data_IF_835198149255
#
_entry.id   IF_835198149255
#
_cell.length_a   1.000
_cell.length_b   1.000
_cell.length_c   1.000
_cell.angle_alpha   90.00
_cell.angle_beta   90.00
_cell.angle_gamma   90.00
#
_symmetry.space_group_name_H-M   'P 1'
#
loop_
_entity.id
_entity.type
_entity.pdbx_description
1 polymer ?
#
# COMPACT_ATOMS: atom_id res chain seq x y z
N UNK A 1 -22.32 1.42 2.27
CA UNK A 1 -21.87 2.20 1.83
C UNK A 1 -20.39 1.39 2.32
N UNK A 2 -19.24 1.53 1.38
CA UNK A 2 -18.42 1.08 1.03
C UNK A 2 -17.42 2.37 2.34
N UNK A 3 -16.45 2.10 3.32
CA UNK A 3 -15.67 3.06 3.98
C UNK A 3 -14.09 3.05 3.09
N UNK A 4 -14.08 4.44 2.56
CA UNK A 4 -12.71 4.44 1.76
C UNK A 4 -11.99 3.69 2.48
N UNK A 5 -10.88 3.51 1.51
CA UNK A 5 -9.80 2.67 1.81
C UNK A 5 -8.53 3.76 2.57
N UNK A 6 -8.28 3.38 4.00
CA UNK A 6 -7.20 4.10 4.68
C UNK A 6 -6.00 3.13 5.05
N UNK A 7 -5.01 4.12 5.21
CA UNK A 7 -3.64 3.48 4.77
C UNK A 7 -2.79 4.42 6.25
N UNK A 8 -2.71 4.24 7.21
CA UNK A 8 -2.03 4.91 8.41
C UNK A 8 -0.30 4.34 8.32
N UNK A 9 0.36 5.10 8.55
CA UNK A 9 2.07 4.30 8.30
C UNK A 9 2.29 4.89 9.59
N UNK A 10 3.17 4.19 10.65
CA UNK A 10 3.73 4.42 11.85
C UNK A 10 5.27 4.55 12.17
N UNK A 11 6.11 3.88 11.21
CA UNK A 11 7.29 3.90 11.50
C UNK A 11 7.54 3.13 10.13
N UNK A 12 8.56 2.62 9.40
CA UNK A 12 9.55 1.99 8.38
C UNK A 12 8.42 1.51 7.56
N UNK A 13 8.10 0.05 8.08
CA UNK A 13 6.91 -0.41 7.05
C UNK A 13 5.99 -1.06 8.16
N UNK A 14 6.17 -0.57 8.90
CA UNK A 14 5.04 -0.70 9.83
C UNK A 14 3.39 0.06 9.36
N UNK A 15 2.05 -0.50 8.90
CA UNK A 15 1.25 0.00 8.87
C UNK A 15 -0.36 -0.36 9.24
N UNK A 16 -1.01 0.39 9.09
CA UNK A 16 -2.58 -0.10 10.03
C UNK A 16 -3.34 0.11 8.37
N UNK A 17 -3.71 -0.56 7.52
CA UNK A 17 -5.06 -0.56 6.66
C UNK A 17 -5.87 -0.68 6.40
N UNK A 18 -6.81 -0.08 6.39
CA UNK A 18 -8.48 -0.36 6.27
C UNK A 18 -8.87 -0.84 4.32
N UNK A 19 -9.17 -2.04 4.15
CA UNK A 19 -9.27 -2.12 3.20
C UNK A 19 -10.48 -3.39 3.01
N UNK A 20 -11.49 -2.98 1.91
CA UNK A 20 -12.48 -3.66 1.54
C UNK A 20 -13.06 -4.39 3.42
N UNK A 21 -13.49 -3.09 4.05
CA UNK A 21 -14.32 -3.43 5.37
C UNK A 21 -13.28 -4.06 6.36
N UNK A 22 -11.86 -4.37 5.83
CA UNK A 22 -11.26 -5.42 6.76
C UNK A 22 -10.06 -4.56 7.87
N UNK A 23 -9.67 -5.17 8.63
CA UNK A 23 -8.03 -4.13 8.96
C UNK A 23 -7.10 -4.87 8.88
N UNK A 24 -6.05 -4.54 7.91
CA UNK A 24 -4.82 -5.29 8.47
C UNK A 24 -3.59 -4.59 8.84
N UNK A 25 -3.12 -5.08 9.58
CA UNK A 25 -2.01 -4.27 9.73
C UNK A 25 -0.54 -5.47 9.69
N UNK A 26 0.38 -4.57 9.00
CA UNK A 26 1.61 -4.90 8.17
C UNK A 26 2.55 -4.80 9.46
N UNK A 27 3.30 -5.25 9.69
CA UNK A 27 4.43 -5.77 10.36
C UNK A 27 4.78 -5.13 11.92
N UNK A 28 3.83 -5.54 12.84
CA UNK A 28 3.87 -4.75 13.70
C UNK A 28 4.43 -4.59 14.85
N UNK A 29 5.69 -5.58 14.74
CA UNK A 29 6.87 -5.38 15.61
C UNK A 29 8.10 -4.25 14.93
N UNK A 30 7.45 -3.68 13.84
CA UNK A 30 8.43 -3.05 13.53
C UNK A 30 7.31 -0.96 13.82
N UNK A 31 6.99 -1.00 14.95
CA UNK A 31 6.17 -0.06 15.87
C UNK A 31 7.23 0.65 16.23
N UNK A 32 7.54 1.46 16.01
CA UNK A 32 8.23 2.70 17.17
C UNK A 32 7.75 2.84 18.30
N UNK A 33 8.67 3.41 19.41
CA UNK A 33 8.59 2.57 20.76
C UNK A 33 7.39 3.38 21.65
N UNK A 34 7.47 4.38 20.90
CA UNK A 34 5.76 5.30 21.45
C UNK A 34 4.54 4.73 21.21
N UNK A 35 4.15 3.60 20.24
CA UNK A 35 3.63 2.80 19.96
C UNK A 35 3.19 1.45 20.41
N UNK A 36 2.29 1.20 21.20
CA UNK A 36 2.02 -0.23 22.18
C UNK A 36 1.64 -1.28 20.71
N UNK A 37 2.43 -2.71 20.44
CA UNK A 37 2.00 -3.07 19.47
C UNK A 37 0.88 -3.56 20.13
N UNK A 38 0.61 -3.98 21.49
CA UNK A 38 -0.80 -4.62 21.26
C UNK A 38 -2.52 -3.61 21.20
N UNK A 39 -1.81 -2.36 21.33
CA UNK A 39 -3.13 -1.78 20.91
C UNK A 39 -3.27 -1.80 19.36
N UNK A 40 -2.22 -1.42 18.72
CA UNK A 40 -2.22 -1.70 17.11
C UNK A 40 -2.67 -2.56 16.72
N UNK A 41 -2.45 -3.84 17.34
CA UNK A 41 -3.06 -5.44 16.75
C UNK A 41 -4.54 -5.51 17.06
N UNK A 42 -4.77 -4.67 18.12
CA UNK A 42 -6.10 -4.81 18.73
C UNK A 42 -7.28 -4.38 17.44
N UNK A 43 -8.43 -5.44 17.37
CA UNK A 43 -9.10 -4.97 16.25
C UNK A 43 -8.73 -5.05 14.99
N UNK A 44 -7.16 -5.68 14.61
CA UNK A 44 -7.04 -5.94 13.20
C UNK A 44 -7.95 -7.90 13.03
N UNK A 45 -8.62 -7.52 11.96
CA UNK A 45 -8.94 -9.00 11.25
C UNK A 45 -7.72 -9.95 10.99
N UNK A 46 -6.72 -8.90 9.99
CA UNK A 46 -5.28 -9.51 9.43
C UNK A 46 -3.86 -9.12 10.22
N UNK A 47 -3.14 -10.01 10.96
CA UNK A 47 -1.56 -9.07 10.91
C UNK A 47 -0.68 -9.70 10.12
N UNK A 48 -0.05 -9.34 9.16
CA UNK A 48 1.16 -9.72 8.35
C UNK A 48 2.46 -9.37 8.49
N UNK A 49 3.30 -10.17 8.18
CA UNK A 49 4.64 -10.06 8.09
C UNK A 49 5.25 -10.13 6.83
N UNK A 50 5.55 -8.82 6.23
CA UNK A 50 5.91 -8.82 4.49
C UNK A 50 7.22 -9.69 5.06
N UNK A 51 6.89 -10.63 3.07
CA UNK A 51 7.88 -11.42 3.39
C UNK A 51 7.78 -12.71 3.85
N UNK A 52 6.33 -12.99 4.66
CA UNK A 52 5.86 -14.07 5.01
C UNK A 52 5.92 -15.29 4.04
N UNK A 53 5.99 -16.72 4.78
CA UNK A 53 5.91 -17.77 3.80
C UNK A 53 4.72 -17.96 3.50
N UNK A 54 3.36 -17.69 4.49
CA UNK A 54 2.14 -17.95 4.20
C UNK A 54 1.78 -17.37 3.45
N UNK A 55 2.00 -16.16 2.53
CA UNK A 55 1.48 -15.80 1.21
C UNK A 55 1.89 -15.88 0.15
N UNK A 56 1.07 -16.26 -0.72
CA UNK A 56 0.93 -16.55 -2.08
C UNK A 56 2.00 -15.55 -2.86
N UNK A 57 2.57 -15.94 -3.72
CA UNK A 57 3.72 -15.00 -4.70
C UNK A 57 2.33 -14.55 -5.61
N UNK A 58 2.32 -13.07 -5.73
CA UNK A 58 1.40 -12.29 -6.57
C UNK A 58 1.72 -12.86 -7.79
N UNK A 59 1.19 -13.25 -8.95
CA UNK A 59 1.34 -13.20 -10.22
C UNK A 59 0.14 -12.61 -11.04
N UNK A 60 0.91 -11.52 -11.78
CA UNK A 60 -0.05 -10.15 -12.99
C UNK A 60 -0.16 -10.99 -13.69
N UNK A 61 -0.27 -12.23 -14.41
CA UNK A 61 -0.20 -12.87 -15.77
C UNK A 61 -1.71 -13.68 -15.56
N UNK A 62 -2.16 -14.35 -14.59
CA UNK A 62 -3.40 -14.82 -14.39
C UNK A 62 -4.29 -13.63 -13.42
N UNK A 63 -3.89 -12.40 -12.86
CA UNK A 63 -4.49 -11.74 -12.30
C UNK A 63 -5.44 -10.58 -13.26
N UNK A 64 -6.54 -10.54 -12.73
CA UNK A 64 -7.57 -9.39 -13.36
C UNK A 64 -8.48 -8.85 -12.21
N UNK A 65 -8.43 -7.11 -12.53
CA UNK A 65 -8.74 -6.11 -11.55
C UNK A 65 -10.64 -6.88 -11.32
N UNK A 66 -10.57 -7.18 -9.72
CA UNK A 66 -11.67 -7.22 -9.38
C UNK A 66 -12.88 -6.34 -9.58
N UNK A 67 -14.64 -6.74 -10.49
CA UNK A 67 -15.54 -5.97 -10.18
C UNK A 67 -16.10 -5.10 -8.76
N UNK A 68 -16.26 -3.44 -9.32
CA UNK A 68 -16.60 -3.39 -8.09
C UNK A 68 -18.01 -4.08 -7.77
N UNK A 69 -17.93 -3.56 -6.26
CA UNK A 69 -19.14 -4.47 -6.10
C UNK A 69 -20.60 -3.55 -6.03
N UNK A 70 -21.99 -4.27 -6.58
CA UNK A 70 -22.88 -3.99 -6.65
C UNK A 70 -23.90 -3.72 -5.92
N UNK A 71 -24.36 -2.32 -5.11
CA UNK A 71 -25.28 -2.44 -4.12
C UNK A 71 -26.02 -3.52 -4.06
N UNK A 72 -26.55 -4.91 -4.58
CA UNK A 72 -27.23 -5.65 -4.53
C UNK A 72 -26.07 -7.05 -3.93
N UNK A 73 -24.87 -7.16 -3.39
CA UNK A 73 -23.83 -7.80 -3.50
C UNK A 73 -24.09 -8.17 -1.91
N UNK A 74 -24.45 -6.49 -1.19
CA UNK A 74 -24.45 -6.59 0.28
C UNK A 74 -23.41 -7.01 1.25
N UNK A 75 -23.23 -7.87 2.14
CA UNK A 75 -22.37 -7.72 3.45
C UNK A 75 -21.29 -9.05 2.65
N UNK A 76 -22.39 -9.47 1.77
CA UNK A 76 -21.53 -11.06 1.34
C UNK A 76 -20.17 -10.98 0.38
N UNK A 77 -19.76 -9.71 0.36
CA UNK A 77 -18.34 -9.11 -0.55
C UNK A 77 -16.94 -10.38 0.55
N UNK A 78 -16.27 -11.46 -0.37
CA UNK A 78 -14.91 -11.83 -0.37
C UNK A 78 -13.84 -10.91 0.58
N UNK A 79 -13.76 -11.03 1.60
CA UNK A 79 -12.77 -10.28 2.03
C UNK A 79 -11.47 -10.31 1.16
N UNK A 80 -10.58 -9.32 1.91
CA UNK A 80 -9.17 -9.18 0.94
C UNK A 80 -8.59 -10.22 0.69
N UNK A 81 -7.71 -10.27 -0.26
CA UNK A 81 -6.93 -11.33 -1.09
C UNK A 81 -5.54 -10.43 -0.81
N UNK A 82 -4.73 -11.11 -0.50
CA UNK A 82 -2.95 -10.59 0.36
C UNK A 82 -2.75 -11.84 -0.04
N UNK A 83 -1.28 -11.28 -1.10
CA UNK A 83 -0.13 -11.82 -1.45
C UNK A 83 0.88 -11.18 -1.17
N UNK A 84 1.91 -11.80 -1.78
CA UNK A 84 3.38 -11.47 -1.44
C UNK A 84 3.79 -10.50 -2.31
N UNK A 85 4.62 -9.35 -2.74
CA UNK A 85 4.88 -8.52 -4.15
C UNK A 85 6.09 -8.56 -4.21
N UNK A 86 6.83 -9.02 -5.13
CA UNK A 86 8.52 -9.66 -5.44
C UNK A 86 8.91 -10.34 -3.49
N UNK A 87 10.37 -9.46 -3.35
CA UNK A 87 10.65 -10.44 -2.01
C UNK A 87 10.36 -9.82 -0.60
N UNK A 88 9.52 -8.70 -0.57
CA UNK A 88 9.32 -7.97 0.61
C UNK A 88 7.77 -7.20 0.46
N UNK A 89 7.19 -7.16 -1.05
CA UNK A 89 5.82 -6.20 -1.04
C UNK A 89 5.01 -7.04 -0.46
N UNK A 90 3.66 -6.47 -0.45
CA UNK A 90 2.25 -6.80 -0.51
C UNK A 90 1.04 -6.33 -1.83
N UNK A 91 0.75 -7.23 -2.26
CA UNK A 91 -0.28 -6.77 -2.50
C UNK A 91 -1.58 -7.24 -1.95
N UNK A 92 -2.58 -6.34 -2.02
CA UNK A 92 -4.29 -6.14 -1.72
C UNK A 92 -5.07 -6.23 -2.12
N UNK A 93 -5.55 -6.92 -2.76
CA UNK A 93 -6.93 -6.78 -4.19
C UNK A 93 -8.33 -7.41 -2.87
N UNK A 94 -8.72 -6.02 -2.78
CA UNK A 94 -10.49 -5.47 -2.05
C UNK A 94 -11.21 -5.58 -3.17
N UNK A 95 -12.67 -6.25 -3.24
CA UNK A 95 -13.54 -6.14 -3.89
C UNK A 95 -14.28 -4.48 -3.62
N UNK A 96 -14.60 -4.07 -4.67
CA UNK A 96 -14.89 -2.65 -4.86
C UNK A 96 -13.51 -1.54 -4.59
N UNK A 97 -12.13 -1.95 -4.13
CA UNK A 97 -11.76 -1.24 -3.88
C UNK A 97 -10.53 -0.78 -5.20
N UNK A 98 -9.60 -0.39 -4.90
CA UNK A 98 -8.31 -0.13 -5.79
C UNK A 98 -7.70 -0.99 -5.22
N UNK A 99 -6.49 -1.69 -6.47
CA UNK A 99 -5.43 -2.44 -5.68
C UNK A 99 -4.40 -1.66 -4.81
N UNK A 100 -4.52 -2.14 -3.46
CA UNK A 100 -3.40 -1.38 -2.63
C UNK A 100 -2.30 -2.47 -2.90
N UNK A 101 -0.96 -1.39 -3.16
CA UNK A 101 0.71 -2.13 -3.27
C UNK A 101 1.63 -1.58 -2.28
N UNK A 102 1.80 -2.32 -0.92
CA UNK A 102 2.62 -2.12 -0.33
C UNK A 102 4.21 -2.38 -0.06
N UNK A 103 5.03 -1.52 -1.25
CA UNK A 103 6.41 -1.97 -1.91
C UNK A 103 7.23 -2.25 -0.55
N UNK A 104 8.03 -3.47 -0.79
CA UNK A 104 9.31 -3.95 -0.09
C UNK A 104 10.38 -4.08 -0.94
N UNK A 105 11.01 -4.60 -2.21
CA UNK A 105 11.81 -4.20 -2.61
C UNK A 105 11.85 -4.02 -4.15
N UNK A 106 12.51 -3.95 -5.23
CA UNK A 106 12.02 -3.46 -6.45
C UNK A 106 11.14 -4.10 -7.00
N UNK A 107 10.31 -3.64 -7.63
CA UNK A 107 9.06 -4.29 -8.17
C UNK A 107 9.12 -4.22 -9.87
N UNK A 108 8.84 -5.23 -10.62
CA UNK A 108 8.60 -5.26 -12.12
C UNK A 108 6.95 -4.89 -12.49
N UNK A 109 6.88 -3.64 -12.66
CA UNK A 109 6.05 -2.53 -13.17
C UNK A 109 5.10 -2.75 -14.31
N UNK A 110 4.04 -2.97 -14.49
CA UNK A 110 3.15 -3.37 -15.20
C UNK A 110 1.73 -2.34 -15.24
N UNK A 111 1.07 -2.78 -16.35
CA UNK A 111 -0.44 -2.17 -15.93
C UNK A 111 -1.21 -2.68 -15.33
N UNK A 112 -0.89 -3.75 -14.40
CA UNK A 112 -2.08 -4.39 -12.98
C UNK A 112 -1.53 -3.43 -12.36
N UNK A 113 -0.57 -2.13 -12.45
CA UNK A 113 -0.59 -0.87 -11.18
C UNK A 113 -1.63 -0.24 -11.91
N UNK A 114 -2.13 0.09 -13.10
CA UNK A 114 -2.79 0.78 -13.49
C UNK A 114 -4.37 1.21 -12.44
N UNK A 115 -4.71 2.66 -12.00
CA UNK A 115 -5.46 2.67 -11.08
C UNK A 115 -5.11 2.18 -9.47
N UNK A 116 -4.18 1.73 -9.15
CA UNK A 116 -3.35 0.78 -7.66
C UNK A 116 -3.03 2.25 -6.88
N UNK A 117 -3.67 2.14 -5.57
CA UNK A 117 -2.76 3.03 -4.80
C UNK A 117 -1.24 2.64 -3.97
N UNK A 118 -0.22 3.12 -4.55
CA UNK A 118 0.98 2.36 -4.15
C UNK A 118 1.70 3.07 -2.31
N UNK A 119 2.41 2.55 -2.17
CA UNK A 119 2.48 2.96 -0.84
C UNK A 119 4.18 2.39 -0.72
N UNK A 120 4.87 3.24 -1.08
CA UNK A 120 6.88 2.93 -0.89
C UNK A 120 7.17 3.72 0.33
N UNK A 121 8.07 2.97 0.75
CA UNK A 121 8.80 3.24 1.72
C UNK A 121 10.59 3.20 1.64
N UNK A 122 11.09 3.83 2.33
CA UNK A 122 12.84 3.75 2.55
C UNK A 122 13.56 4.83 2.13
N UNK A 123 14.83 4.86 1.39
CA UNK A 123 15.66 6.31 1.59
C UNK A 123 14.69 6.63 0.40
N UNK A 124 16.03 8.42 0.08
CA UNK A 124 15.12 8.95 -0.75
C UNK A 124 15.73 8.14 -2.03
N UNK A 125 16.68 7.92 -2.48
CA UNK A 125 17.24 7.88 -3.65
C UNK A 125 16.77 6.50 -4.25
N UNK A 126 16.02 5.95 -3.38
CA UNK A 126 15.33 4.13 -4.03
C UNK A 126 13.58 5.05 -4.23
N UNK A 127 13.53 5.75 -3.42
CA UNK A 127 11.98 6.29 -3.45
C UNK A 127 11.86 6.99 -5.04
N UNK A 128 12.95 8.08 -5.35
CA UNK A 128 12.96 8.79 -7.04
C UNK A 128 12.95 7.84 -7.83
N UNK A 129 13.81 6.38 -7.49
CA UNK A 129 14.03 5.34 -8.12
C UNK A 129 13.14 4.93 -9.03
N UNK A 130 12.17 4.12 -7.46
CA UNK A 130 10.83 3.15 -7.55
C UNK A 130 9.56 4.43 -7.97
N UNK A 131 9.55 5.41 -7.97
CA UNK A 131 8.40 6.66 -8.53
C UNK A 131 8.97 6.29 -9.98
N UNK A 132 10.03 6.89 -10.35
CA UNK A 132 10.16 6.76 -11.74
C UNK A 132 10.30 5.49 -12.89
N UNK A 133 10.08 4.58 -12.14
CA UNK A 133 10.06 3.15 -12.65
C UNK A 133 8.40 2.87 -12.51
N UNK A 134 7.76 3.28 -12.16
CA UNK A 134 6.22 2.85 -11.44
C UNK A 134 5.44 4.06 -12.69
N UNK A 135 6.19 5.99 -12.93
CA UNK A 135 5.54 6.40 -13.88
C UNK A 135 5.79 5.73 -15.32
N UNK A 136 6.58 5.56 -15.04
CA UNK A 136 6.88 4.52 -17.02
C UNK A 136 6.53 3.54 -17.27
N UNK A 137 6.00 2.54 -16.51
CA UNK A 137 5.17 0.94 -16.57
C UNK A 137 3.36 1.20 -16.15
N UNK A 138 3.36 2.40 -15.52
CA UNK A 138 1.68 2.29 -15.23
C UNK A 138 1.42 3.92 -14.86
N UNK A 139 -0.17 3.66 -14.81
CA UNK A 139 -0.95 4.87 -14.26
C UNK A 139 -1.42 4.86 -12.92
N UNK A 140 -0.67 5.01 -11.70
CA UNK A 140 -1.65 4.45 -10.20
C UNK A 140 -2.60 6.02 -10.10
N UNK A 141 -3.44 5.52 -9.47
CA UNK A 141 -4.07 6.57 -8.51
C UNK A 141 -3.56 7.34 -8.24
N UNK A 142 -2.76 7.06 -6.88
CA UNK A 142 -1.47 7.66 -5.89
C UNK A 142 -0.90 6.72 -6.05
N UNK A 143 0.54 7.72 -5.40
CA UNK A 143 1.30 7.22 -4.90
C UNK A 143 2.07 7.32 -3.38
N UNK A 144 1.84 6.99 -2.30
CA UNK A 144 1.78 7.47 -1.12
C UNK A 144 3.57 7.59 -0.62
N UNK A 145 4.42 8.03 0.00
CA UNK A 145 5.69 8.07 0.70
C UNK A 145 5.74 8.09 2.09
N UNK A 146 6.17 6.31 2.88
CA UNK A 146 6.25 6.91 4.02
C UNK A 146 7.86 6.53 4.40
N UNK A 147 8.28 8.04 4.59
CA UNK A 147 9.87 8.22 4.74
C UNK A 147 9.91 9.84 5.81
N UNK A 148 10.48 9.58 7.00
CA UNK A 148 11.24 10.41 7.80
C UNK A 148 12.04 11.45 6.73
N UNK A 149 12.35 11.05 6.02
CA UNK A 149 13.54 11.97 5.29
C UNK A 149 13.67 12.97 4.15
N UNK A 150 12.11 12.62 3.95
CA UNK A 150 11.99 14.27 3.17
C UNK A 150 11.18 15.04 3.53
N UNK A 151 11.87 16.39 2.86
CA UNK A 151 11.61 17.44 3.39
C UNK A 151 11.50 18.45 2.17
N UNK A 152 10.92 19.58 2.07
CA UNK A 152 10.77 20.49 0.92
C UNK A 152 11.76 20.51 -0.04
N UNK A 153 13.03 20.38 0.45
CA UNK A 153 14.11 20.52 -0.33
C UNK A 153 14.34 19.35 -1.59
N UNK A 154 13.57 18.33 -1.37
CA UNK A 154 13.21 17.16 -2.36
C UNK A 154 12.19 17.12 -3.01
N UNK A 155 11.07 17.79 -2.76
CA UNK A 155 10.09 18.08 -4.08
C UNK A 155 9.93 18.57 -4.99
N UNK A 156 11.21 19.07 -5.79
CA UNK A 156 11.44 18.80 -7.03
C UNK A 156 12.17 17.96 -7.81
N UNK A 157 12.85 17.20 -6.78
CA UNK A 157 13.25 15.48 -7.50
C UNK A 157 12.33 14.58 -7.16
N UNK A 158 11.33 14.21 -6.88
CA UNK A 158 10.28 13.70 -6.36
C UNK A 158 8.81 14.45 -7.23
N UNK A 159 8.66 15.24 -7.58
CA UNK A 159 7.78 16.07 -8.77
C UNK A 159 8.27 15.33 -9.81
N UNK A 160 9.61 15.45 -10.55
CA UNK A 160 9.89 15.10 -11.50
C UNK A 160 10.14 13.75 -11.90
N UNK A 161 10.48 12.76 -10.68
CA UNK A 161 10.73 11.44 -11.10
C UNK A 161 8.88 10.80 -11.20
N UNK A 162 7.91 11.68 -10.48
CA UNK A 162 6.33 11.39 -10.80
C UNK A 162 5.71 11.31 -12.10
N UNK A 163 6.60 12.45 -12.76
CA UNK A 163 5.97 12.93 -14.00
C UNK A 163 4.38 13.06 -14.07
N UNK A 164 4.06 13.90 -13.09
CA UNK A 164 2.39 13.65 -13.56
C UNK A 164 1.62 12.92 -12.40
N UNK A 165 2.36 11.69 -11.96
CA UNK A 165 1.59 10.76 -10.99
C UNK A 165 1.42 11.54 -9.49
N UNK A 166 0.03 11.40 -9.34
CA UNK A 166 -0.54 11.57 -7.65
C UNK A 166 0.75 11.77 -7.02
N UNK A 167 1.37 12.38 -6.27
CA UNK A 167 2.46 11.62 -4.92
C UNK A 167 1.47 12.33 -3.74
N UNK A 168 1.59 11.84 -2.50
CA UNK A 168 1.08 11.92 -1.39
C UNK A 168 2.31 11.73 -0.12
N UNK A 169 2.70 12.32 0.51
CA UNK A 169 3.60 11.89 1.68
C UNK A 169 2.65 11.44 2.79
N UNK A 170 2.54 10.58 3.84
CA UNK A 170 2.56 10.31 4.59
C UNK A 170 3.31 10.67 6.41
N UNK A 171 2.17 10.74 7.02
CA UNK A 171 2.57 11.57 8.48
C UNK A 171 2.39 10.33 9.43
N UNK A 172 3.10 10.35 9.96
CA UNK A 172 3.18 9.13 10.92
C UNK A 172 1.89 9.27 12.16
N UNK A 173 1.07 8.32 12.40
CA UNK A 173 -0.04 7.79 12.77
C UNK A 173 -1.17 8.60 12.56
N UNK A 174 -0.76 9.26 10.89
CA UNK A 174 -2.45 10.06 10.39
C UNK A 174 -2.97 8.91 9.16
N UNK A 175 -4.44 9.03 9.15
CA UNK A 175 -4.43 8.52 8.06
C UNK A 175 -4.53 9.42 6.78
N UNK A 176 -4.73 8.23 5.99
CA UNK A 176 -4.55 8.78 4.55
C UNK A 176 -5.90 8.19 3.63
N UNK A 177 -6.71 8.84 3.45
CA UNK A 177 -7.83 8.23 2.53
C UNK A 177 -7.74 8.27 1.18
N UNK A 178 -8.05 7.06 0.26
CA UNK A 178 -7.77 6.95 -1.26
C UNK A 178 -8.54 6.12 -1.75
#
# INVERSE_FOLDING_TARGET
MSSPMKITWFAKTCFRLHVGGQIIVVDPELAPPEISTGELISGADRIVRKGEAGLTQFDPSGWHRRRPLLAVDGDDAPPPALSRFGSGGLFVDAPGEAPLIVCGDKALWNRFADDAVIVLAGPLDRLVADISAIAASARPRLVALASHQIDEAHFPALANAAAGTPLQLLEPGLALEA
#
